data_IF_803483345090
#
_entry.id   IF_803483345090
#
_cell.length_a   1.000
_cell.length_b   1.000
_cell.length_c   1.000
_cell.angle_alpha   90.00
_cell.angle_beta   90.00
_cell.angle_gamma   90.00
#
_symmetry.space_group_name_H-M   'P 1'
#
loop_
_entity.id
_entity.type
_entity.pdbx_description
1 polymer ?
#
# COMPACT_ATOMS: atom_id res chain seq x y z
N UNK A 1 -12.47 54.14 23.08
CA UNK A 1 -10.82 54.52 24.36
C UNK A 1 -9.92 53.92 23.94
N UNK A 2 -8.96 54.37 22.97
CA UNK A 2 -7.48 54.12 22.29
C UNK A 2 -6.69 53.55 23.32
N UNK A 3 -4.86 52.94 23.17
CA UNK A 3 -4.95 51.83 23.43
C UNK A 3 -3.46 51.89 24.35
N UNK A 4 -3.25 50.33 25.16
CA UNK A 4 -1.44 50.51 25.05
C UNK A 4 -0.66 49.71 24.30
N UNK A 5 0.55 50.25 23.79
CA UNK A 5 1.24 50.27 22.72
C UNK A 5 2.52 49.35 23.19
N UNK A 6 3.38 48.32 23.14
CA UNK A 6 4.57 48.46 23.17
C UNK A 6 5.05 47.97 24.19
N UNK A 7 5.97 46.54 24.36
CA UNK A 7 7.51 46.71 23.78
C UNK A 7 8.18 45.28 23.13
N UNK A 8 8.30 45.71 22.45
CA UNK A 8 9.17 44.67 21.43
C UNK A 8 10.76 45.29 21.73
N UNK A 9 11.73 43.89 22.18
CA UNK A 9 12.69 44.28 22.62
C UNK A 9 13.44 42.78 22.31
N UNK A 10 15.16 43.12 21.82
CA UNK A 10 15.71 42.16 20.83
C UNK A 10 16.68 41.52 21.39
N UNK A 11 16.75 40.36 20.28
CA UNK A 11 17.87 39.56 19.99
C UNK A 11 18.63 39.03 21.70
N UNK A 12 19.87 37.95 21.17
CA UNK A 12 20.31 37.35 19.87
C UNK A 12 20.34 36.11 19.32
N UNK A 13 20.37 36.42 18.42
CA UNK A 13 20.56 34.96 17.34
C UNK A 13 22.08 34.91 17.75
N UNK A 14 23.03 33.86 17.88
CA UNK A 14 24.24 33.46 18.04
C UNK A 14 24.74 32.17 17.91
N UNK A 15 25.05 31.27 16.71
CA UNK A 15 26.27 30.15 16.42
C UNK A 15 24.86 28.73 17.03
N UNK A 16 24.73 27.36 16.19
CA UNK A 16 24.93 27.06 15.15
C UNK A 16 26.78 26.77 15.19
N UNK A 17 27.03 25.56 15.43
CA UNK A 17 28.43 24.82 15.48
C UNK A 17 29.15 24.41 16.83
N UNK A 18 28.81 23.74 17.43
CA UNK A 18 29.51 22.85 18.45
C UNK A 18 28.82 21.88 18.88
N UNK A 19 28.25 20.65 17.93
CA UNK A 19 28.55 19.39 19.04
C UNK A 19 29.39 17.99 17.52
N UNK A 20 30.29 18.27 17.00
CA UNK A 20 30.85 17.20 16.38
C UNK A 20 32.38 17.37 16.34
N UNK A 21 32.84 16.77 18.11
CA UNK A 21 34.22 16.26 18.17
C UNK A 21 33.93 15.73 19.86
N UNK A 22 33.95 14.25 19.61
CA UNK A 22 34.65 13.19 20.54
C UNK A 22 34.09 11.83 20.07
N UNK A 23 34.38 10.88 19.00
CA UNK A 23 34.42 9.75 18.98
C UNK A 23 35.17 9.25 17.74
N UNK A 24 36.26 9.50 17.91
CA UNK A 24 37.57 8.79 17.06
C UNK A 24 38.51 8.71 18.05
N UNK A 25 38.47 7.04 18.61
CA UNK A 25 40.02 6.41 18.80
C UNK A 25 39.71 5.14 19.72
N UNK A 26 39.68 4.30 19.27
CA UNK A 26 39.92 2.90 19.79
C UNK A 26 41.03 2.19 18.86
N UNK A 27 42.10 1.48 18.90
CA UNK A 27 42.95 0.86 18.38
C UNK A 27 43.10 -0.41 17.82
N UNK A 28 43.10 -0.69 17.14
CA UNK A 28 42.98 -2.09 16.53
C UNK A 28 44.14 -3.04 17.14
N UNK A 29 44.03 -4.12 17.64
CA UNK A 29 44.97 -5.12 18.20
C UNK A 29 45.03 -6.31 17.30
N UNK A 30 46.28 -6.72 16.31
CA UNK A 30 46.37 -7.90 15.75
C UNK A 30 47.32 -9.09 16.66
N UNK A 31 47.13 -9.89 16.43
CA UNK A 31 48.03 -10.75 16.71
C UNK A 31 47.77 -12.00 15.63
N UNK A 32 48.93 -12.80 15.33
CA UNK A 32 48.94 -13.26 14.02
C UNK A 32 48.99 -14.87 13.87
N UNK A 33 49.26 -15.25 13.09
CA UNK A 33 50.10 -16.74 12.62
C UNK A 33 48.51 -18.24 12.69
N UNK A 34 47.99 -18.41 11.84
CA UNK A 34 48.61 -19.91 11.13
C UNK A 34 48.29 -19.74 9.12
N UNK A 35 49.31 -20.26 8.92
CA UNK A 35 49.27 -20.61 7.38
C UNK A 35 48.98 -22.02 6.72
N UNK A 36 48.74 -21.60 5.25
CA UNK A 36 49.34 -22.98 4.61
C UNK A 36 48.62 -24.11 4.44
N UNK A 37 47.37 -24.47 3.84
CA UNK A 37 47.40 -25.32 3.30
C UNK A 37 47.21 -25.42 1.34
N UNK A 38 47.85 -25.94 0.58
CA UNK A 38 47.81 -25.89 -0.46
C UNK A 38 46.92 -26.75 -1.20
N UNK A 39 46.71 -25.92 -2.60
CA UNK A 39 46.04 -26.45 -3.87
C UNK A 39 46.22 -28.44 -4.03
N UNK A 40 45.05 -28.05 -5.27
CA UNK A 40 44.78 -29.30 -6.62
C UNK A 40 43.51 -30.01 -5.99
N UNK A 41 42.31 -29.59 -6.96
CA UNK A 41 41.82 -30.74 -7.56
C UNK A 41 41.18 -30.03 -8.76
N UNK A 42 41.71 -30.36 -9.50
CA UNK A 42 40.66 -29.67 -11.21
C UNK A 42 39.46 -30.49 -11.40
N UNK A 43 38.28 -30.61 -11.88
CA UNK A 43 37.96 -30.81 -12.93
C UNK A 43 37.30 -32.46 -12.64
N UNK A 44 35.83 -32.62 -12.11
CA UNK A 44 35.02 -33.16 -13.19
C UNK A 44 33.94 -32.40 -13.00
N UNK A 45 32.83 -32.49 -13.90
CA UNK A 45 31.96 -32.04 -14.54
C UNK A 45 30.71 -33.32 -13.80
N UNK A 46 30.04 -33.18 -13.01
CA UNK A 46 28.43 -33.83 -12.86
C UNK A 46 27.78 -33.15 -12.11
N UNK A 47 26.43 -33.20 -12.95
CA UNK A 47 25.52 -32.25 -12.45
C UNK A 47 24.91 -33.19 -10.71
N UNK A 48 24.61 -32.76 -9.92
CA UNK A 48 23.69 -33.05 -9.09
C UNK A 48 21.94 -33.05 -9.44
N UNK A 49 21.69 -33.85 -10.43
CA UNK A 49 20.50 -34.44 -10.38
C UNK A 49 19.86 -34.21 -8.04
N UNK A 50 18.77 -34.10 -8.33
CA UNK A 50 18.08 -33.91 -7.31
C UNK A 50 17.54 -33.37 -5.77
N UNK A 51 16.64 -32.36 -6.07
CA UNK A 51 16.33 -31.75 -4.39
C UNK A 51 15.43 -30.69 -4.02
N UNK A 52 14.24 -31.20 -4.81
CA UNK A 52 12.64 -30.90 -5.25
C UNK A 52 12.77 -29.80 -3.81
N UNK A 53 12.29 -28.51 -3.57
CA UNK A 53 11.42 -27.96 -2.84
C UNK A 53 10.22 -26.90 -3.78
N UNK A 54 8.77 -27.11 -3.61
CA UNK A 54 7.67 -26.79 -3.93
C UNK A 54 7.64 -26.36 -5.78
N UNK A 55 7.30 -26.86 -6.58
CA UNK A 55 6.77 -26.39 -7.59
C UNK A 55 5.17 -26.03 -7.18
N UNK A 56 5.16 -25.21 -7.34
CA UNK A 56 3.82 -24.16 -7.28
C UNK A 56 2.96 -24.44 -8.51
N UNK A 57 2.77 -25.13 -8.95
CA UNK A 57 2.11 -25.10 -10.38
C UNK A 57 0.76 -24.55 -10.22
N UNK A 58 0.41 -23.35 -10.04
CA UNK A 58 -0.92 -22.94 -10.14
C UNK A 58 -0.80 -21.70 -12.04
N UNK A 59 -2.05 -22.35 -12.70
CA UNK A 59 -2.35 -22.34 -14.07
C UNK A 59 -2.76 -20.85 -14.16
N UNK A 60 -1.61 -20.18 -15.13
CA UNK A 60 -1.26 -19.39 -15.97
C UNK A 60 -2.75 -19.03 -16.20
N UNK A 61 -3.12 -17.58 -15.62
CA UNK A 61 -4.17 -16.90 -16.59
C UNK A 61 -3.28 -15.63 -17.55
N UNK A 62 -2.62 -16.20 -18.83
CA UNK A 62 -2.23 -14.84 -19.32
C UNK A 62 -2.83 -13.61 -18.94
N UNK A 63 -2.27 -12.28 -18.59
CA UNK A 63 -2.17 -11.00 -19.20
C UNK A 63 -2.15 -11.20 -20.34
N UNK A 64 -3.41 -10.68 -20.78
CA UNK A 64 -3.76 -9.97 -22.81
C UNK A 64 -2.74 -10.47 -23.40
N UNK A 65 -1.51 -9.64 -23.02
CA UNK A 65 -0.15 -9.72 -23.37
C UNK A 65 0.61 -10.06 -22.57
N UNK A 66 1.77 -10.49 -23.50
CA UNK A 66 3.10 -11.17 -22.49
C UNK A 66 3.61 -10.30 -21.85
N UNK A 67 4.82 -10.46 -20.60
CA UNK A 67 5.14 -9.29 -19.87
C UNK A 67 6.57 -8.98 -20.99
N UNK A 68 6.75 -7.78 -21.37
CA UNK A 68 7.74 -7.13 -21.97
C UNK A 68 9.14 -7.48 -21.55
N UNK A 69 10.06 -7.61 -22.33
CA UNK A 69 11.28 -7.70 -21.19
C UNK A 69 11.96 -6.10 -21.65
N UNK A 70 12.39 -5.07 -20.63
CA UNK A 70 12.81 -3.51 -20.46
C UNK A 70 14.29 -3.93 -20.07
N UNK A 71 15.01 -3.72 -20.72
CA UNK A 71 16.82 -3.72 -20.77
C UNK A 71 17.50 -2.37 -21.16
N UNK A 72 18.27 -2.10 -19.89
CA UNK A 72 19.59 -1.20 -20.55
C UNK A 72 19.38 -0.01 -20.95
N UNK A 73 19.10 0.85 -22.33
CA UNK A 73 18.67 2.27 -22.33
C UNK A 73 17.23 1.80 -22.80
N UNK A 74 16.83 1.22 -22.88
CA UNK A 74 15.36 1.16 -23.43
C UNK A 74 14.45 1.63 -21.85
N UNK A 75 14.82 0.85 -20.90
CA UNK A 75 14.54 1.34 -19.48
C UNK A 75 14.52 2.55 -19.20
N UNK A 76 15.68 2.91 -18.93
CA UNK A 76 15.99 4.31 -18.80
C UNK A 76 15.59 5.59 -19.75
N UNK A 77 15.24 5.24 -20.60
CA UNK A 77 14.26 6.20 -21.89
C UNK A 77 13.15 6.66 -21.63
N UNK A 78 12.12 5.38 -20.22
CA UNK A 78 11.08 5.49 -20.12
C UNK A 78 11.11 6.81 -18.84
N UNK A 79 10.52 7.78 -19.03
CA UNK A 79 10.59 8.77 -17.66
C UNK A 79 10.12 8.36 -16.98
N UNK A 80 9.10 7.16 -17.05
CA UNK A 80 8.27 6.43 -15.64
C UNK A 80 9.17 6.17 -15.15
N UNK A 81 10.34 5.52 -15.41
CA UNK A 81 11.30 4.69 -14.88
C UNK A 81 12.87 5.15 -14.56
N UNK A 82 13.11 6.11 -14.77
CA UNK A 82 13.90 6.96 -14.62
C UNK A 82 14.72 7.01 -13.16
N UNK A 83 13.47 6.85 -11.81
CA UNK A 83 14.27 6.92 -10.26
C UNK A 83 15.04 5.65 -9.96
N UNK A 84 14.92 4.70 -10.83
CA UNK A 84 15.64 3.26 -11.03
C UNK A 84 17.39 3.74 -11.37
N UNK A 85 17.81 5.00 -11.85
CA UNK A 85 18.68 5.46 -11.99
C UNK A 85 19.50 5.72 -10.31
N UNK A 86 18.24 6.41 -9.61
CA UNK A 86 18.99 6.47 -8.22
C UNK A 86 19.94 5.16 -7.29
N UNK A 87 19.36 4.22 -7.68
CA UNK A 87 19.75 3.00 -7.19
C UNK A 87 21.10 2.65 -7.25
N UNK A 88 21.62 2.15 -5.82
CA UNK A 88 22.97 1.56 -6.05
C UNK A 88 23.41 0.82 -6.73
N UNK A 89 22.32 -0.08 -7.42
CA UNK A 89 22.63 -1.25 -8.07
C UNK A 89 21.10 -0.66 -8.70
N UNK A 90 21.26 -0.45 -10.26
CA UNK A 90 20.19 -0.36 -10.68
C UNK A 90 19.54 -1.73 -11.58
N UNK A 91 18.73 -1.99 -11.90
CA UNK A 91 18.36 -3.52 -12.41
C UNK A 91 18.84 -3.79 -13.64
N UNK A 92 19.65 -4.82 -13.93
CA UNK A 92 19.69 -4.96 -15.57
C UNK A 92 18.68 -4.91 -16.36
N UNK A 93 17.49 -5.82 -16.22
CA UNK A 93 16.38 -5.89 -17.04
C UNK A 93 15.18 -5.94 -15.84
N UNK A 94 13.83 -5.21 -16.27
CA UNK A 94 12.44 -5.53 -15.79
C UNK A 94 11.83 -6.66 -16.85
N UNK A 95 10.78 -7.18 -16.19
CA UNK A 95 9.61 -7.51 -17.17
C UNK A 95 8.50 -6.82 -16.76
N UNK A 96 7.60 -6.24 -17.92
CA UNK A 96 6.48 -5.65 -17.87
C UNK A 96 5.23 -6.02 -18.25
N UNK A 97 4.09 -6.27 -17.55
CA UNK A 97 3.00 -6.60 -18.40
C UNK A 97 2.43 -4.76 -18.06
N UNK A 98 1.52 -4.76 -18.82
CA UNK A 98 0.51 -3.31 -19.01
C UNK A 98 2.00 -1.98 -19.08
N UNK A 99 1.38 -0.75 -18.03
CA UNK A 99 1.80 0.08 -18.32
C UNK A 99 2.54 0.74 -16.91
N UNK A 100 3.50 1.40 -16.87
CA UNK A 100 3.87 2.13 -16.04
C UNK A 100 3.24 3.90 -15.96
N UNK A 101 2.77 3.96 -15.06
CA UNK A 101 2.34 5.26 -14.50
C UNK A 101 3.05 6.27 -14.33
N UNK A 102 3.57 7.57 -14.49
CA UNK A 102 4.44 8.46 -14.57
C UNK A 102 4.67 9.04 -13.60
N UNK A 103 3.88 9.39 -12.73
CA UNK A 103 3.89 9.76 -11.13
C UNK A 103 2.70 8.92 -9.97
N UNK A 104 3.94 8.59 -9.16
CA UNK A 104 2.99 7.07 -8.19
C UNK A 104 3.60 7.66 -7.21
N UNK A 105 2.81 7.20 -6.57
CA UNK A 105 2.76 8.00 -4.66
C UNK A 105 2.89 6.21 -3.90
N UNK A 106 3.82 5.83 -3.28
CA UNK A 106 4.26 3.99 -2.96
C UNK A 106 3.57 3.93 -1.38
N UNK A 107 2.62 3.01 -1.14
CA UNK A 107 1.60 3.20 -0.25
C UNK A 107 1.94 1.49 0.18
N UNK A 108 2.93 1.57 1.48
CA UNK A 108 3.40 0.04 2.17
C UNK A 108 2.64 -0.22 3.31
N UNK A 109 2.70 -1.52 3.71
CA UNK A 109 2.64 -1.81 4.57
C UNK A 109 2.68 -3.02 5.19
N UNK A 110 2.73 -3.66 6.06
CA UNK A 110 2.55 -4.77 6.91
C UNK A 110 0.97 -5.81 6.51
N UNK A 111 1.68 -7.05 6.14
CA UNK A 111 1.16 -8.32 5.33
C UNK A 111 -0.09 -8.70 6.23
N UNK A 112 0.13 -8.47 7.71
CA UNK A 112 -1.09 -8.95 8.67
C UNK A 112 -1.44 -7.44 9.10
N UNK A 113 -2.48 -6.39 8.90
CA UNK A 113 -3.20 -5.33 8.93
C UNK A 113 -4.40 -5.70 9.58
N UNK A 114 -4.95 -4.54 9.96
CA UNK A 114 -6.16 -4.38 10.82
C UNK A 114 -6.96 -4.05 10.02
N UNK A 115 -8.38 -4.10 9.86
CA UNK A 115 -9.67 -3.48 8.76
C UNK A 115 -9.88 -2.57 8.66
N UNK A 116 -9.23 -1.52 10.16
CA UNK A 116 -9.22 -0.09 10.50
C UNK A 116 -7.82 0.45 8.98
N UNK A 117 -7.06 -0.10 9.38
CA UNK A 117 -5.43 0.44 8.36
C UNK A 117 -5.73 0.11 7.29
N UNK A 118 -6.66 -0.92 6.95
CA UNK A 118 -7.17 -1.76 5.51
C UNK A 118 -8.36 -0.51 5.08
N UNK A 119 -8.71 -0.04 5.52
CA UNK A 119 -10.40 0.82 5.33
C UNK A 119 -8.97 2.16 5.06
N UNK A 120 -8.21 2.77 5.94
CA UNK A 120 -7.20 3.84 5.58
C UNK A 120 -6.91 3.59 4.32
N UNK A 121 -6.67 3.06 4.35
CA UNK A 121 -5.26 2.54 2.93
C UNK A 121 -5.94 2.76 1.62
N UNK A 122 -7.34 2.05 1.49
CA UNK A 122 -8.08 2.12 0.79
C UNK A 122 -8.89 3.53 0.23
N UNK A 123 -8.94 4.60 1.39
CA UNK A 123 -9.74 5.69 1.31
C UNK A 123 -8.51 6.67 0.71
N UNK A 124 -7.22 6.71 1.38
CA UNK A 124 -6.11 7.18 0.83
C UNK A 124 -5.77 7.13 -0.72
N UNK A 125 -5.68 6.01 -0.97
CA UNK A 125 -5.53 5.38 -2.36
C UNK A 125 -6.24 5.99 -3.70
N UNK A 126 -7.97 5.79 -3.00
CA UNK A 126 -8.98 6.36 -3.70
C UNK A 126 -8.57 8.15 -3.89
N UNK A 127 -8.60 8.72 -2.83
CA UNK A 127 -8.52 10.36 -3.06
C UNK A 127 -7.46 10.85 -4.08
N UNK A 128 -6.04 9.86 -3.79
CA UNK A 128 -4.83 9.92 -4.73
C UNK A 128 -5.26 9.91 -5.92
N UNK A 129 -5.67 9.06 -6.25
CA UNK A 129 -6.84 8.29 -7.93
C UNK A 129 -7.45 9.61 -8.38
N UNK A 130 -8.47 9.80 -7.07
CA UNK A 130 -9.22 11.18 -7.92
C UNK A 130 -8.79 12.39 -7.92
N UNK A 131 -7.20 12.57 -7.65
CA UNK A 131 -6.42 13.58 -7.71
C UNK A 131 -5.64 13.46 -9.25
N UNK A 132 -5.80 12.32 -9.84
CA UNK A 132 -5.25 11.65 -11.21
C UNK A 132 -3.22 11.03 -10.72
N UNK A 133 -3.73 11.13 -9.55
CA UNK A 133 -2.14 10.12 -9.18
C UNK A 133 -2.15 8.61 -8.98
N UNK A 134 -1.40 8.03 -9.47
CA UNK A 134 -1.02 6.47 -9.47
C UNK A 134 -0.62 6.14 -7.93
N UNK A 135 -1.45 4.47 -7.65
CA UNK A 135 -0.26 4.15 -6.76
C UNK A 135 0.62 3.14 -6.89
N UNK A 136 1.61 3.00 -6.27
CA UNK A 136 2.27 2.31 -6.58
C UNK A 136 3.30 1.07 -4.89
N UNK A 137 2.79 -0.06 -5.31
CA UNK A 137 2.83 -1.23 -4.42
C UNK A 137 3.75 -2.59 -4.81
N UNK A 138 3.51 -3.15 -3.26
CA UNK A 138 4.01 -4.50 -3.99
C UNK A 138 3.03 -5.60 -4.09
N UNK A 139 1.94 -5.35 -4.05
CA UNK A 139 0.92 -6.20 -5.01
C UNK A 139 0.66 -7.28 -3.31
N UNK A 140 1.18 -7.43 -2.30
CA UNK A 140 1.03 -8.03 -1.07
C UNK A 140 -0.08 -8.37 -0.46
N UNK A 141 -0.49 -9.14 0.61
CA UNK A 141 -1.88 -8.96 2.00
C UNK A 141 -1.86 -8.06 2.52
N UNK A 142 -2.74 -7.34 2.73
CA UNK A 142 -3.42 -6.09 3.59
C UNK A 142 -3.34 -4.39 2.77
N UNK A 143 -2.25 -3.81 3.47
CA UNK A 143 -1.93 -2.77 2.91
C UNK A 143 -1.94 -2.66 1.71
N UNK A 144 -0.69 -3.41 0.88
CA UNK A 144 -0.36 -3.27 -0.70
C UNK A 144 -1.64 -3.55 -1.57
N UNK A 145 -2.79 -4.77 -0.80
CA UNK A 145 -4.08 -4.76 -1.40
C UNK A 145 -5.04 -3.71 -1.23
N UNK A 146 -5.06 -3.55 -0.20
CA UNK A 146 -5.87 -2.35 -0.12
C UNK A 146 -5.43 -0.99 -0.66
N UNK A 147 -3.90 -0.58 -1.17
CA UNK A 147 -3.70 0.47 -1.87
C UNK A 147 -4.23 0.20 -3.32
N UNK A 148 -4.08 -0.64 -4.07
CA UNK A 148 -3.99 -0.97 -5.35
C UNK A 148 -5.67 -0.85 -5.35
N UNK A 149 -7.00 -1.50 -4.70
CA UNK A 149 -7.92 -1.51 -4.54
C UNK A 149 -8.61 -0.28 -4.61
N UNK A 150 -8.50 0.48 -3.34
CA UNK A 150 -8.44 2.02 -3.61
C UNK A 150 -8.11 2.99 -4.68
N UNK A 151 -6.51 2.94 -5.33
CA UNK A 151 -6.88 3.47 -6.08
C UNK A 151 -7.61 2.72 -7.72
N UNK A 152 -7.84 1.43 -7.94
CA UNK A 152 -9.00 1.27 -8.90
C UNK A 152 -10.17 1.89 -8.43
N UNK A 153 -10.57 1.88 -6.87
CA UNK A 153 -11.77 2.48 -6.91
C UNK A 153 -11.76 4.02 -7.45
N UNK A 154 -11.20 4.69 -7.31
CA UNK A 154 -10.83 6.10 -7.65
C UNK A 154 -10.37 6.44 -9.42
N UNK A 155 -10.44 5.48 -9.92
CA UNK A 155 -10.52 5.13 -11.76
C UNK A 155 -8.78 5.82 -12.31
N UNK A 156 -8.19 5.35 -11.03
CA UNK A 156 -6.26 5.76 -12.09
C UNK A 156 -5.53 4.48 -11.60
N UNK A 157 -4.74 4.60 -12.54
CA UNK A 157 -4.61 3.19 -12.81
C UNK A 157 -3.20 2.92 -11.55
N UNK A 158 -2.94 1.61 -11.59
CA UNK A 158 -1.69 1.65 -10.71
C UNK A 158 -0.58 0.65 -10.88
N UNK A 159 0.32 0.71 -10.55
CA UNK A 159 1.72 -0.28 -10.90
C UNK A 159 1.78 -1.28 -9.54
N UNK A 160 2.06 -2.67 -9.88
CA UNK A 160 2.01 -3.36 -8.78
C UNK A 160 3.54 -4.34 -9.11
N UNK A 161 4.61 -3.91 -7.97
CA UNK A 161 6.19 -3.83 -8.45
C UNK A 161 6.37 -5.82 -7.65
N UNK A 162 6.32 -6.94 -8.61
CA UNK A 162 6.34 -8.16 -7.75
C UNK A 162 7.67 -8.58 -7.30
N UNK A 163 7.85 -9.70 -6.40
CA UNK A 163 9.37 -10.39 -6.50
C UNK A 163 9.14 -11.65 -7.10
N UNK A 164 7.85 -11.55 -8.14
CA UNK A 164 8.22 -12.98 -8.89
C UNK A 164 8.41 -12.35 -10.41
N UNK A 165 8.85 -12.91 -11.77
CA UNK A 165 8.52 -12.37 -13.00
C UNK A 165 6.42 -12.54 -12.81
N UNK A 166 6.32 -11.21 -14.00
CA UNK A 166 4.69 -10.95 -13.83
C UNK A 166 4.10 -11.69 -14.06
N UNK A 167 4.34 -12.98 -15.03
CA UNK A 167 3.66 -13.80 -15.37
C UNK A 167 3.21 -15.05 -14.05
N UNK A 168 3.44 -14.95 -12.92
CA UNK A 168 3.47 -15.41 -12.00
C UNK A 168 2.86 -14.65 -10.62
N UNK A 169 1.32 -14.94 -10.87
CA UNK A 169 0.73 -14.32 -9.75
C UNK A 169 1.18 -14.50 -8.28
N UNK A 170 2.07 -13.81 -6.93
CA UNK A 170 2.52 -13.94 -6.03
C UNK A 170 1.93 -12.78 -5.17
N UNK A 171 0.86 -13.37 -4.29
CA UNK A 171 0.53 -14.37 -3.91
C UNK A 171 -0.31 -14.46 -4.78
N UNK A 172 -1.10 -15.78 -4.69
CA UNK A 172 -2.16 -16.42 -5.98
C UNK A 172 -3.66 -16.07 -6.02
N UNK A 173 -4.25 -15.78 -4.70
CA UNK A 173 -4.91 -15.11 -4.36
C UNK A 173 -4.86 -13.84 -5.16
N UNK A 174 -4.32 -13.12 -5.03
CA UNK A 174 -4.16 -11.32 -6.14
C UNK A 174 -4.47 -11.67 -7.30
N UNK A 175 -4.77 -12.90 -8.19
CA UNK A 175 -4.87 -13.40 -9.74
C UNK A 175 -5.66 -12.09 -9.69
N UNK A 176 -6.90 -12.38 -9.35
CA UNK A 176 -8.02 -11.73 -9.66
C UNK A 176 -7.72 -9.78 -10.08
N UNK A 177 -7.05 -9.37 -8.78
CA UNK A 177 -6.71 -8.06 -8.42
C UNK A 177 -5.52 -7.37 -9.50
N UNK A 178 -4.53 -8.65 -9.56
CA UNK A 178 -3.73 -7.90 -10.69
C UNK A 178 -4.16 -8.07 -12.43
N UNK A 179 -4.94 -8.82 -12.62
CA UNK A 179 -5.53 -8.74 -13.87
C UNK A 179 -6.62 -7.72 -14.08
N UNK A 180 -7.23 -6.86 -13.05
CA UNK A 180 -7.42 -5.50 -12.78
C UNK A 180 -7.01 -4.45 -13.05
N UNK A 181 -6.23 -4.57 -12.13
CA UNK A 181 -4.96 -3.80 -12.67
C UNK A 181 -4.66 -3.16 -14.00
N UNK A 182 -4.29 -4.55 -14.66
CA UNK A 182 -3.55 -4.51 -16.07
C UNK A 182 -4.49 -3.86 -17.08
N UNK A 183 -6.15 -4.32 -16.96
CA UNK A 183 -6.88 -3.99 -17.58
C UNK A 183 -7.48 -2.81 -17.38
N UNK A 184 -7.28 -1.84 -16.08
CA UNK A 184 -7.84 -0.71 -16.10
C UNK A 184 -6.35 0.41 -16.51
N UNK A 185 -5.39 0.11 -17.39
CA UNK A 185 -4.42 1.01 -17.77
C UNK A 185 -3.10 0.61 -16.44
N UNK A 186 -3.16 0.00 -15.94
CA UNK A 186 -1.97 -0.09 -14.79
C UNK A 186 -1.04 -1.09 -15.35
N UNK A 187 -0.16 -1.87 -14.44
CA UNK A 187 1.22 -2.70 -14.77
C UNK A 187 1.34 -3.71 -13.93
N UNK A 188 2.06 -4.26 -13.65
CA UNK A 188 3.09 -5.28 -13.11
C UNK A 188 4.28 -5.31 -13.88
N UNK A 189 4.89 -5.45 -12.55
CA UNK A 189 6.44 -5.34 -12.89
C UNK A 189 7.80 -5.64 -12.27
N UNK A 190 8.26 -6.73 -12.76
CA UNK A 190 9.28 -7.73 -11.90
C UNK A 190 10.58 -7.86 -12.68
N UNK A 191 11.65 -8.16 -12.01
CA UNK A 191 12.90 -8.24 -12.07
C UNK A 191 13.76 -9.47 -12.24
N UNK A 192 13.10 -10.18 -12.06
CA UNK A 192 13.08 -12.07 -11.98
C UNK A 192 12.11 -12.46 -13.20
N UNK A 193 12.98 -13.29 -14.00
CA UNK A 193 12.93 -14.14 -15.10
C UNK A 193 11.92 -15.13 -14.35
N UNK A 194 11.98 -15.24 -13.56
CA UNK A 194 11.29 -17.13 -12.78
C UNK A 194 10.36 -16.57 -11.91
N UNK A 195 9.61 -17.65 -11.05
CA UNK A 195 8.46 -17.49 -10.56
C UNK A 195 8.40 -18.04 -9.08
N UNK A 196 9.92 -17.77 -8.75
CA UNK A 196 10.47 -18.24 -6.98
C UNK A 196 10.38 -16.52 -6.25
N UNK A 197 9.10 -17.20 -5.63
CA UNK A 197 9.08 -16.23 -4.02
C UNK A 197 9.59 -16.62 -2.75
N UNK A 198 10.86 -15.60 -2.64
CA UNK A 198 11.47 -15.94 -0.79
C UNK A 198 11.85 -14.94 -0.58
N UNK A 199 12.48 -14.28 0.60
CA UNK A 199 12.67 -13.39 1.67
C UNK A 199 13.07 -12.21 0.84
N UNK A 200 14.57 -12.85 0.19
CA UNK A 200 15.58 -11.87 -0.22
C UNK A 200 15.09 -10.87 -1.65
N UNK A 201 14.22 -12.20 -2.44
CA UNK A 201 13.49 -11.26 -3.33
C UNK A 201 12.52 -10.50 -2.66
N UNK A 202 11.54 -10.64 -1.55
CA UNK A 202 10.86 -9.17 -1.67
C UNK A 202 11.95 -7.86 -0.98
N UNK A 203 12.62 -7.92 -0.36
CA UNK A 203 13.86 -6.88 0.12
C UNK A 203 14.45 -6.11 -1.17
N UNK A 204 15.11 -6.99 -2.33
CA UNK A 204 15.31 -6.60 -3.64
C UNK A 204 14.26 -5.86 -4.36
N UNK A 205 12.78 -6.40 -4.58
CA UNK A 205 11.74 -5.82 -4.81
C UNK A 205 11.38 -4.48 -4.44
N UNK A 206 11.57 -4.35 -2.90
CA UNK A 206 10.86 -2.85 -2.09
C UNK A 206 11.84 -2.01 -2.88
N UNK A 207 12.96 -1.73 -3.09
CA UNK A 207 14.09 -0.99 -3.55
C UNK A 207 13.53 -0.71 -4.97
N UNK A 208 12.85 -1.10 -6.13
CA UNK A 208 12.38 -0.41 -6.80
C UNK A 208 10.77 -0.52 -6.95
N UNK A 209 9.82 -0.14 -5.81
CA UNK A 209 8.93 0.49 -5.29
C UNK A 209 9.51 1.96 -4.38
N UNK A 210 10.21 2.38 -4.22
CA UNK A 210 11.24 3.40 -3.64
C UNK A 210 11.31 4.02 -4.43
N UNK A 211 12.33 3.55 -5.52
CA UNK A 211 12.75 4.42 -6.47
C UNK A 211 12.00 4.91 -7.51
N UNK A 212 10.88 4.03 -8.01
CA UNK A 212 10.13 4.71 -8.76
C UNK A 212 8.82 5.91 -8.64
N UNK A 213 8.47 5.82 -7.28
CA UNK A 213 7.36 6.45 -6.05
C UNK A 213 8.22 7.94 -6.19
N UNK A 214 7.50 8.60 -6.06
CA UNK A 214 7.31 10.40 -5.66
C UNK A 214 7.94 10.49 -4.20
N UNK A 215 7.00 9.93 -3.68
CA UNK A 215 7.10 9.31 -2.01
C UNK A 215 6.66 7.93 -1.46
N UNK A 216 6.78 8.12 -0.28
CA UNK A 216 6.35 6.38 0.48
C UNK A 216 5.70 6.38 1.57
N UNK A 217 4.03 6.12 1.82
CA UNK A 217 3.14 6.25 2.69
C UNK A 217 3.61 5.15 3.54
N UNK A 218 3.83 5.27 4.61
CA UNK A 218 4.42 3.67 5.88
C UNK A 218 2.84 3.61 6.27
N UNK A 219 1.66 2.83 6.25
CA UNK A 219 0.35 2.93 6.65
C UNK A 219 0.43 2.10 8.32
N UNK A 220 0.91 0.95 7.95
CA UNK A 220 0.92 0.18 9.40
C UNK A 220 2.30 -1.11 9.50
N UNK A 221 3.23 -0.75 10.40
CA UNK A 221 4.35 -1.97 10.00
C UNK A 221 4.95 -1.53 11.43
N UNK A 222 4.83 -2.86 11.96
CA UNK A 222 5.95 -3.59 13.63
C UNK A 222 7.17 -3.40 12.91
N UNK A 223 7.78 -3.32 14.08
CA UNK A 223 9.35 -2.80 14.33
C UNK A 223 10.07 -3.94 13.09
N UNK A 224 9.56 -4.84 13.06
CA UNK A 224 10.24 -6.28 12.52
C UNK A 224 9.76 -6.25 10.87
N UNK A 225 9.09 -5.44 10.16
CA UNK A 225 8.06 -5.22 8.71
C UNK A 225 8.76 -4.84 7.73
N UNK A 226 8.98 -6.27 6.88
CA UNK A 226 9.78 -5.33 5.47
C UNK A 226 9.44 -4.44 4.85
N UNK A 227 7.80 -3.58 5.23
CA UNK A 227 7.81 -2.18 4.27
C UNK A 227 8.39 -1.23 4.87
N UNK A 228 9.39 -0.98 5.96
CA UNK A 228 10.07 -0.48 6.94
C UNK A 228 11.22 -0.38 6.16
N UNK A 229 12.19 -1.19 5.43
CA UNK A 229 12.84 -1.48 4.10
C UNK A 229 12.84 -0.52 2.99
N UNK A 230 11.88 -0.37 2.77
CA UNK A 230 11.08 -0.01 1.35
C UNK A 230 11.29 1.96 1.95
N UNK A 231 11.11 2.39 3.16
CA UNK A 231 10.52 3.55 3.77
C UNK A 231 12.60 3.72 4.01
N UNK A 232 13.36 3.05 4.31
CA UNK A 232 14.80 3.28 4.55
C UNK A 232 15.51 3.50 2.91
N UNK A 233 15.23 3.04 2.16
CA UNK A 233 15.34 3.25 0.67
C UNK A 233 14.99 4.71 0.10
N UNK A 234 13.76 4.47 0.10
CA UNK A 234 13.18 6.21 0.21
C UNK A 234 14.07 6.99 0.79
N UNK A 235 14.20 7.06 1.78
CA UNK A 235 15.08 8.35 2.37
C UNK A 235 16.32 8.01 1.97
N UNK A 236 17.21 7.07 1.40
CA UNK A 236 18.42 7.21 1.05
C UNK A 236 18.33 7.81 -0.57
N UNK A 237 16.92 7.59 -1.26
CA UNK A 237 17.08 8.54 -2.24
C UNK A 237 16.29 9.52 -2.48
N UNK A 238 16.56 10.01 -1.18
CA UNK A 238 15.85 11.73 -0.71
C UNK A 238 14.31 11.86 -0.87
N UNK A 239 13.77 10.72 -1.19
CA UNK A 239 12.15 10.56 -1.57
C UNK A 239 11.33 10.84 -0.23
N UNK A 240 10.37 11.43 -0.11
CA UNK A 240 9.57 12.07 1.09
C UNK A 240 9.22 10.64 1.45
N UNK A 241 9.33 10.57 2.62
CA UNK A 241 8.56 9.56 3.57
C UNK A 241 7.33 9.60 4.57
N UNK A 242 5.84 9.14 4.54
CA UNK A 242 5.20 9.67 5.32
C UNK A 242 4.53 8.58 5.93
N UNK A 243 3.82 8.63 6.81
CA UNK A 243 3.80 7.55 8.39
C UNK A 243 2.41 7.90 9.08
N UNK A 244 1.78 6.97 8.54
CA UNK A 244 0.24 7.16 9.68
C UNK A 244 0.64 6.95 10.89
N UNK A 245 0.21 8.19 12.15
CA UNK A 245 0.46 7.81 12.99
C UNK A 245 -0.05 6.62 13.66
N UNK A 246 0.39 6.21 14.95
CA UNK A 246 0.19 5.07 15.19
C UNK A 246 0.37 5.34 17.45
N UNK A 247 -0.65 4.62 17.85
CA UNK A 247 -0.61 4.33 19.05
C UNK A 247 0.64 3.75 19.94
N UNK A 248 1.00 4.66 20.65
CA UNK A 248 2.42 3.99 21.24
C UNK A 248 2.27 2.57 21.67
N UNK A 249 1.48 2.45 22.32
CA UNK A 249 1.27 0.98 23.18
C UNK A 249 0.97 0.12 21.77
N UNK A 250 0.47 0.28 20.54
CA UNK A 250 0.03 -0.42 19.84
C UNK A 250 1.40 -0.92 18.74
N UNK A 251 1.72 -2.74 19.85
CA UNK A 251 2.87 -3.03 18.47
C UNK A 251 2.87 -3.00 16.94
N UNK A 252 1.46 -3.24 16.19
CA UNK A 252 1.20 -3.20 14.69
C UNK A 252 1.95 -2.07 14.51
N UNK A 253 2.04 -1.00 15.03
CA UNK A 253 2.18 0.31 14.70
C UNK A 253 3.65 0.75 15.02
N UNK A 254 4.02 0.03 16.11
CA UNK A 254 5.68 0.18 16.86
C UNK A 254 6.97 0.86 15.43
N UNK A 255 6.94 0.17 13.94
CA UNK A 255 7.66 0.88 13.25
C UNK A 255 7.54 1.50 12.70
N UNK A 256 5.65 2.42 12.80
CA UNK A 256 5.68 3.71 12.35
C UNK A 256 5.95 4.80 13.83
N UNK A 257 5.93 4.53 14.69
CA UNK A 257 6.53 5.13 16.20
C UNK A 257 7.85 5.41 15.40
N UNK A 258 8.83 4.40 15.14
CA UNK A 258 10.02 4.85 15.01
C UNK A 258 10.19 5.73 14.02
N UNK A 259 9.90 5.58 12.89
CA UNK A 259 9.88 6.26 11.72
C UNK A 259 9.77 7.69 11.64
N UNK A 260 8.73 7.98 13.05
CA UNK A 260 8.40 9.48 13.08
C UNK A 260 9.12 9.89 14.04
N UNK A 261 9.62 9.00 15.14
CA UNK A 261 10.53 9.82 15.87
C UNK A 261 12.25 9.47 15.16
N UNK A 262 12.28 9.17 13.78
CA UNK A 262 13.33 9.16 13.46
C UNK A 262 13.30 10.44 11.91
N UNK A 263 12.03 11.64 12.11
CA UNK A 263 12.02 12.54 10.85
C UNK A 263 11.04 11.48 9.88
N UNK A 264 10.23 10.99 10.15
CA UNK A 264 9.39 11.35 8.60
C UNK A 264 7.71 11.81 9.13
N UNK A 265 7.73 12.48 8.11
CA UNK A 265 6.19 13.48 8.17
C UNK A 265 5.13 12.85 8.29
N UNK A 266 4.10 13.10 9.12
CA UNK A 266 2.87 12.35 9.75
C UNK A 266 1.97 12.39 8.78
N UNK A 267 1.15 11.41 8.43
CA UNK A 267 0.10 11.48 7.48
C UNK A 267 -1.23 10.75 7.82
N UNK A 268 -2.29 12.45 7.79
CA UNK A 268 -3.24 12.54 8.43
C UNK A 268 -4.58 12.18 7.41
N UNK A 269 -4.36 12.21 5.63
CA UNK A 269 -4.73 11.84 4.65
C UNK A 269 -4.47 12.19 3.06
N UNK A 270 -4.92 12.74 2.72
CA UNK A 270 -4.65 13.23 0.74
C UNK A 270 -3.58 14.50 1.28
N UNK A 271 -4.40 15.44 2.37
CA UNK A 271 -3.77 16.63 2.25
C UNK A 271 -2.45 17.00 3.11
N UNK A 272 -2.03 16.04 3.95
CA UNK A 272 -0.64 15.64 4.12
C UNK A 272 0.24 15.23 2.71
N UNK A 273 0.06 15.05 2.10
CA UNK A 273 0.91 14.49 0.77
C UNK A 273 0.60 15.59 -0.45
N UNK A 274 0.09 16.35 -0.28
CA UNK A 274 -0.60 17.49 -1.12
C UNK A 274 0.21 18.29 -0.85
N UNK A 275 0.45 19.11 0.70
CA UNK A 275 1.34 20.24 0.96
C UNK A 275 2.50 19.91 0.19
N UNK A 276 3.21 18.43 0.29
CA UNK A 276 4.73 18.06 0.68
C UNK A 276 4.71 18.36 -0.83
N UNK A 277 4.11 17.53 -1.71
CA UNK A 277 4.35 17.10 -2.70
C UNK A 277 4.04 18.49 -4.03
N UNK A 278 3.65 19.44 -3.73
CA UNK A 278 2.91 20.88 -4.16
C UNK A 278 2.09 20.23 -5.25
N UNK A 279 0.85 19.68 -4.89
CA UNK A 279 -0.29 19.21 -5.17
C UNK A 279 -1.21 20.10 -5.03
N UNK A 280 -2.33 20.38 -6.31
CA UNK A 280 -3.25 21.43 -6.22
C UNK A 280 -4.02 20.40 -5.21
N UNK A 281 -4.83 21.26 -4.22
CA UNK A 281 -5.54 20.35 -3.26
C UNK A 281 -6.97 20.19 -3.82
N UNK A 282 -7.57 21.40 -5.23
CA UNK A 282 -8.41 21.02 -5.92
C UNK A 282 -8.72 19.83 -6.55
N UNK A 283 -9.72 19.00 -6.48
CA UNK A 283 -10.31 18.00 -7.39
C UNK A 283 -10.02 18.31 -8.72
N UNK A 284 -9.20 17.86 -9.43
CA UNK A 284 -9.36 18.06 -10.96
C UNK A 284 -10.91 17.67 -11.66
N UNK A 285 -11.41 19.08 -12.10
CA UNK A 285 -12.94 19.11 -12.71
C UNK A 285 -12.51 17.53 -13.51
N UNK A 286 -13.69 16.71 -13.18
CA UNK A 286 -13.49 15.10 -13.86
C UNK A 286 -13.69 15.63 -15.21
N UNK A 287 -12.67 15.21 -15.93
CA UNK A 287 -13.52 14.90 -17.78
C UNK A 287 -14.06 13.99 -17.38
N UNK A 288 -15.31 14.19 -18.39
CA UNK A 288 -16.66 13.22 -18.35
C UNK A 288 -16.26 11.93 -18.41
N UNK A 289 -16.44 11.33 -17.23
CA UNK A 289 -16.24 10.03 -17.01
C UNK A 289 -16.52 9.42 -18.57
N UNK A 290 -16.00 8.46 -19.30
CA UNK A 290 -16.18 7.90 -20.60
C UNK A 290 -17.45 6.57 -19.53
N UNK A 291 -18.74 6.57 -20.44
CA UNK A 291 -19.95 6.17 -20.32
C UNK A 291 -19.53 5.09 -18.75
N UNK A 292 -19.74 4.97 -18.06
CA UNK A 292 -19.72 4.17 -16.95
C UNK A 292 -20.91 3.35 -17.28
N UNK A 293 -21.40 2.07 -18.18
CA UNK A 293 -22.22 1.18 -18.17
C UNK A 293 -23.12 1.63 -17.05
N UNK A 294 -24.82 2.03 -17.70
CA UNK A 294 -25.40 2.27 -16.21
C UNK A 294 -25.48 1.34 -15.74
N UNK A 295 -24.87 1.18 -14.35
CA UNK A 295 -25.46 0.26 -13.26
C UNK A 295 -26.55 -0.06 -13.33
N UNK A 296 -27.45 -1.05 -13.62
CA UNK A 296 -28.65 -1.75 -13.94
C UNK A 296 -29.13 -1.26 -12.15
N UNK A 297 -30.22 -0.48 -12.46
CA UNK A 297 -30.33 0.30 -10.87
C UNK A 297 -30.59 -1.12 -9.94
N UNK A 298 -30.19 -1.00 -9.03
CA UNK A 298 -30.23 -2.26 -8.41
C UNK A 298 -31.28 -1.87 -7.29
N UNK A 299 -32.42 -3.16 -6.92
CA UNK A 299 -33.51 -2.97 -6.60
C UNK A 299 -33.85 -2.10 -5.88
N UNK A 300 -34.57 -0.88 -5.85
CA UNK A 300 -35.01 0.19 -5.13
C UNK A 300 -35.52 -0.55 -3.87
N UNK A 301 -35.03 -0.87 -2.55
CA UNK A 301 -35.58 -1.33 -1.53
C UNK A 301 -35.28 -2.51 -1.36
N UNK A 302 -35.35 -2.82 -0.18
CA UNK A 302 -35.72 -4.32 0.49
C UNK A 302 -36.68 -5.01 -0.04
N UNK A 303 -37.49 -5.62 -1.24
CA UNK A 303 -38.95 -6.05 -1.37
C UNK A 303 -39.57 -6.64 -0.63
N UNK A 304 -40.52 -6.66 0.40
CA UNK A 304 -41.23 -7.17 0.95
C UNK A 304 -40.95 -6.38 2.58
N UNK A 305 -40.25 -5.59 2.74
CA UNK A 305 -39.92 -5.34 3.63
C UNK A 305 -41.18 -4.40 4.62
N UNK A 306 -41.37 -4.25 5.86
CA UNK A 306 -41.52 -3.27 6.74
C UNK A 306 -41.29 -2.22 6.87
N UNK A 307 -42.22 -1.15 6.95
CA UNK A 307 -41.44 0.22 7.11
C UNK A 307 -40.73 0.62 7.84
N UNK A 308 -40.60 -0.36 9.12
CA UNK A 308 -39.64 -0.12 10.14
C UNK A 308 -38.32 -1.09 9.31
N UNK A 309 -38.39 -2.16 8.68
CA UNK A 309 -37.63 -2.69 8.01
C UNK A 309 -37.09 -2.25 7.23
N UNK A 310 -37.65 -1.21 5.87
CA UNK A 310 -36.99 0.08 4.93
C UNK A 310 -36.41 0.97 5.63
N UNK A 311 -36.71 1.29 6.76
CA UNK A 311 -36.02 2.27 7.44
C UNK A 311 -34.60 1.87 8.37
N UNK A 312 -34.51 0.84 9.01
CA UNK A 312 -33.57 -0.20 9.62
C UNK A 312 -32.39 -0.20 8.19
N UNK A 313 -33.05 -1.14 7.14
CA UNK A 313 -32.19 -1.20 5.83
C UNK A 313 -31.37 0.19 5.47
N UNK A 314 -31.99 1.17 5.17
CA UNK A 314 -31.72 2.52 5.13
C UNK A 314 -30.13 3.10 5.88
N UNK A 315 -30.87 3.13 7.19
CA UNK A 315 -29.95 3.39 7.89
C UNK A 315 -28.26 2.38 8.05
N UNK A 316 -28.52 0.77 7.67
CA UNK A 316 -27.71 -0.15 7.14
C UNK A 316 -26.54 0.78 6.21
N UNK A 317 -25.08 0.26 6.27
CA UNK A 317 -24.45 0.82 5.36
C UNK A 317 -23.36 -0.21 5.23
N UNK A 318 -22.36 -0.13 4.38
CA UNK A 318 -20.86 -0.76 4.55
C UNK A 318 -20.24 -0.70 5.91
N UNK A 319 -20.48 -0.20 7.23
CA UNK A 319 -20.01 -0.14 8.24
C UNK A 319 -20.74 -1.26 9.37
N UNK A 320 -20.57 -1.90 9.90
CA UNK A 320 -21.72 -2.90 10.84
C UNK A 320 -21.91 -2.13 12.16
N UNK A 321 -23.34 -2.32 12.64
CA UNK A 321 -24.05 -1.25 13.56
C UNK A 321 -24.15 -1.93 14.34
N UNK A 322 -24.40 -2.10 15.79
CA UNK A 322 -24.78 -2.60 16.71
C UNK A 322 -26.55 -2.15 16.80
N UNK A 323 -27.55 -3.11 16.98
CA UNK A 323 -28.62 -2.43 17.44
C UNK A 323 -29.38 -1.60 18.11
N UNK A 324 -28.84 -1.48 19.20
CA UNK A 324 -28.36 0.03 20.12
C UNK A 324 -28.19 0.97 19.49
N UNK A 325 -27.00 1.00 18.86
CA UNK A 325 -26.55 2.18 17.82
C UNK A 325 -27.78 2.44 16.80
N UNK A 326 -28.25 1.62 16.26
CA UNK A 326 -29.72 1.68 15.71
C UNK A 326 -30.58 2.60 15.95
N UNK A 327 -30.91 1.75 17.25
CA UNK A 327 -31.85 2.55 18.08
C UNK A 327 -32.39 3.89 18.20
N UNK A 328 -31.09 4.21 18.55
CA UNK A 328 -30.17 5.57 18.97
C UNK A 328 -30.43 6.52 17.69
N UNK A 329 -30.31 6.06 16.34
CA UNK A 329 -30.17 6.61 15.22
C UNK A 329 -31.45 6.82 14.26
N UNK A 330 -32.14 5.91 14.54
CA UNK A 330 -33.62 5.69 14.52
C UNK A 330 -34.43 6.88 15.18
N UNK A 331 -34.13 6.72 16.58
CA UNK A 331 -34.97 7.08 17.64
C UNK A 331 -35.98 6.50 17.76
N UNK A 332 -36.09 4.96 18.06
CA UNK A 332 -36.78 3.58 17.86
C UNK A 332 -36.20 2.72 19.29
N UNK A 333 -36.94 2.24 19.46
CA UNK A 333 -36.82 0.96 20.84
C UNK A 333 -35.55 -0.02 20.25
N UNK A 334 -35.04 -0.37 21.03
CA UNK A 334 -34.14 -1.53 20.60
C UNK A 334 -34.71 -2.73 20.39
N UNK A 335 -35.76 -2.97 20.21
CA UNK A 335 -36.73 -4.30 20.59
C UNK A 335 -37.70 -4.51 19.03
N UNK A 336 -37.84 -3.26 18.68
CA UNK A 336 -38.54 -3.09 17.29
C UNK A 336 -37.15 -2.70 16.43
N UNK A 337 -36.62 -2.12 16.93
CA UNK A 337 -35.24 -2.25 15.46
C UNK A 337 -34.53 -3.58 15.51
N UNK A 338 -34.43 -4.81 16.58
CA UNK A 338 -34.13 -5.88 16.56
C UNK A 338 -35.18 -7.50 16.02
N UNK A 339 -36.50 -6.62 15.96
CA UNK A 339 -37.81 -7.35 15.20
C UNK A 339 -37.39 -7.00 13.81
N UNK A 340 -37.23 -5.56 13.06
CA UNK A 340 -36.55 -5.24 11.96
C UNK A 340 -35.57 -5.83 11.15
N UNK A 341 -34.24 -6.18 11.94
CA UNK A 341 -32.93 -6.72 11.74
C UNK A 341 -32.84 -8.04 11.29
N UNK A 342 -34.49 -8.68 12.15
CA UNK A 342 -34.39 -10.48 11.99
C UNK A 342 -34.86 -10.70 10.78
N UNK A 343 -36.24 -9.72 10.47
CA UNK A 343 -37.08 -9.30 9.21
C UNK A 343 -36.13 -9.37 7.85
N UNK A 344 -34.93 -8.61 8.15
CA UNK A 344 -33.97 -8.05 7.02
C UNK A 344 -33.29 -8.92 6.70
N UNK A 345 -32.75 -9.77 8.01
CA UNK A 345 -31.81 -11.40 7.96
C UNK A 345 -32.40 -12.18 7.37
N UNK A 346 -34.34 -12.73 7.11
CA UNK A 346 -34.67 -13.36 6.08
C UNK A 346 -34.52 -13.41 5.01
N UNK A 347 -34.97 -12.26 4.89
CA UNK A 347 -35.11 -11.69 3.38
C UNK A 347 -33.31 -11.42 2.95
N UNK A 348 -32.43 -11.78 3.11
CA UNK A 348 -31.23 -11.48 2.83
C UNK A 348 -30.78 -10.30 2.57
N UNK A 349 -31.29 -9.39 3.32
CA UNK A 349 -31.08 -7.91 3.04
C UNK A 349 -30.51 -6.61 3.89
N UNK A 350 -30.10 -8.21 5.03
CA UNK A 350 -29.16 -7.35 6.10
C UNK A 350 -28.15 -9.08 6.32
N UNK A 351 -27.10 -8.63 6.95
CA UNK A 351 -26.52 -10.04 7.74
C UNK A 351 -26.12 -9.44 9.21
N UNK A 352 -25.97 -10.64 9.95
CA UNK A 352 -25.34 -10.94 10.62
C UNK A 352 -23.77 -11.16 10.46
N UNK A 353 -22.70 -10.16 11.54
CA UNK A 353 -21.24 -10.49 11.77
C UNK A 353 -20.97 -10.23 13.59
N UNK A 354 -19.79 -10.60 13.63
CA UNK A 354 -19.06 -10.87 15.08
C UNK A 354 -19.48 -9.98 15.52
N UNK A 355 -19.63 -9.68 17.07
CA UNK A 355 -19.52 -8.93 18.14
C UNK A 355 -21.16 -8.39 17.93
N UNK A 356 -21.91 -9.22 17.49
CA UNK A 356 -23.34 -8.66 17.30
C UNK A 356 -23.99 -7.10 16.64
N UNK A 357 -23.25 -7.32 15.33
CA UNK A 357 -23.56 -5.94 14.48
C UNK A 357 -24.06 -6.47 12.94
N UNK A 358 -25.04 -5.89 12.87
CA UNK A 358 -25.31 -5.94 11.37
C UNK A 358 -25.22 -5.11 10.17
N UNK A 359 -24.91 -5.81 8.93
CA UNK A 359 -24.58 -5.25 7.45
C UNK A 359 -25.82 -4.71 6.39
N UNK A 360 -25.79 -4.30 5.92
CA UNK A 360 -26.63 -4.11 4.80
C UNK A 360 -26.09 -4.98 3.67
N UNK A 361 -26.61 -6.01 3.19
CA UNK A 361 -26.87 -7.01 1.66
C UNK A 361 -27.17 -6.01 0.88
N UNK A 362 -26.17 -6.36 -0.34
CA UNK A 362 -26.43 -6.01 -1.49
C UNK A 362 -27.57 -6.80 -2.65
N UNK A 363 -27.96 -7.56 -2.26
CA UNK A 363 -28.74 -8.94 -2.77
C UNK A 363 -28.44 -9.87 -2.55
N UNK A 364 -29.14 -10.99 -2.84
CA UNK A 364 -29.28 -12.33 -2.38
C UNK A 364 -27.90 -13.55 -2.77
N UNK A 365 -28.12 -14.20 -1.85
CA UNK A 365 -26.88 -15.41 -1.84
C UNK A 365 -28.08 -16.53 -3.42
#
# INVERSE_FOLDING_TARGET
MTPVRDRIGDAPQVAAAEFIQSARSVPAERKPGLAEHDSRRRRTQLAPTGGRRARMGLPLVPLAEPPRALAGAEMLADPALRGLADLPTPPASLHLAGVVPRRMVAIVGTRRSDPEAERFTHRLARDLAEHGIATISGGALGIDAAAHEGCLTGGAPTLAVLATHPSWAYPARHRGLFGRIVDAGGGLLGEHEDGNAFPGRFLQRNRLVAALASAVVVVQAPRRSGALSTARVARSLGRPVFVVPAAPWDPRGGGNVDLLVAGATPCTGWDSLATTLDLPLERPQAAPAAPTRPEAPGPSGAPGASAMGKAVWEALGAVPLHPDELGERLERDVVEVQRALLELVVLGAARAVEGGRYLRSSAPA
#
